data_IF_872291418938
#
_entry.id   IF_872291418938
#
_cell.length_a   1.000
_cell.length_b   1.000
_cell.length_c   1.000
_cell.angle_alpha   90.00
_cell.angle_beta   90.00
_cell.angle_gamma   90.00
#
_symmetry.space_group_name_H-M   'P 1'
#
loop_
_entity.id
_entity.type
_entity.pdbx_description
1 polymer ?
#
# COMPACT_ATOMS: atom_id res chain seq x y z
N UNK A 1 -11.14 11.81 9.67
CA UNK A 1 -10.59 10.50 10.25
C UNK A 1 -10.23 10.57 11.86
N UNK A 2 -10.81 10.20 13.04
CA UNK A 2 -10.34 10.41 13.70
C UNK A 2 -9.40 8.85 14.44
N UNK A 3 -9.37 8.25 13.71
CA UNK A 3 -8.22 7.03 13.42
C UNK A 3 -6.99 7.39 12.16
N UNK A 4 -6.77 8.28 11.94
CA UNK A 4 -5.80 9.02 10.84
C UNK A 4 -5.09 10.33 11.34
N UNK A 5 -6.24 10.89 12.74
CA UNK A 5 -5.66 11.69 13.04
C UNK A 5 -4.48 11.80 14.30
N UNK A 6 -4.56 10.28 14.73
CA UNK A 6 -3.70 9.66 15.76
C UNK A 6 -2.56 8.27 15.05
N UNK A 7 -2.10 8.48 13.74
CA UNK A 7 -1.44 8.04 12.41
C UNK A 7 -0.59 8.36 13.29
N UNK A 8 0.83 7.30 13.02
CA UNK A 8 2.09 7.34 13.71
C UNK A 8 2.67 8.03 12.47
N UNK A 9 2.67 8.42 11.72
CA UNK A 9 3.28 8.83 10.19
C UNK A 9 3.70 7.64 9.72
N UNK A 10 3.70 6.27 10.15
CA UNK A 10 3.72 5.04 9.03
C UNK A 10 3.00 5.39 7.71
N UNK A 11 4.26 5.33 6.36
CA UNK A 11 3.27 5.72 5.02
C UNK A 11 2.26 4.89 4.65
N UNK A 12 1.63 5.61 4.66
CA UNK A 12 -0.23 4.89 3.95
C UNK A 12 -0.42 4.94 2.76
N UNK A 13 -0.31 4.11 1.92
CA UNK A 13 -0.52 3.56 0.34
C UNK A 13 -2.36 3.73 0.68
N UNK A 14 -3.01 4.80 -0.42
CA UNK A 14 -4.22 4.64 -0.42
C UNK A 14 -4.42 4.13 -2.40
N UNK A 15 -5.34 3.34 -2.31
CA UNK A 15 -6.14 2.62 -3.62
C UNK A 15 -7.10 3.43 -4.26
N UNK A 16 -6.63 4.77 -5.19
CA UNK A 16 -7.50 5.43 -6.06
C UNK A 16 -7.56 5.10 -7.34
N UNK A 17 -8.34 4.79 -7.32
CA UNK A 17 -8.84 4.70 -8.88
C UNK A 17 -8.40 5.99 -9.73
N UNK A 18 -8.06 7.16 -9.54
CA UNK A 18 -8.13 8.32 -10.07
C UNK A 18 -6.95 8.24 -11.48
N UNK A 19 -7.17 8.64 -12.57
CA UNK A 19 -6.51 8.75 -13.64
C UNK A 19 -4.96 9.21 -13.25
N UNK A 20 -4.86 10.06 -12.24
CA UNK A 20 -3.69 10.98 -11.83
C UNK A 20 -2.59 10.51 -11.01
N UNK A 21 -3.21 9.41 -10.29
CA UNK A 21 -2.70 8.69 -9.04
C UNK A 21 -1.17 7.90 -9.89
N UNK A 22 -0.29 7.94 -8.83
CA UNK A 22 1.23 7.32 -9.73
C UNK A 22 0.82 5.91 -9.43
N UNK A 23 1.39 4.91 -9.95
CA UNK A 23 1.14 3.38 -10.22
C UNK A 23 1.59 2.75 -8.91
N UNK A 24 0.84 2.01 -8.06
CA UNK A 24 1.52 1.36 -7.26
C UNK A 24 2.87 0.53 -6.93
N UNK A 25 3.43 0.35 -8.29
CA UNK A 25 4.43 -0.51 -8.50
C UNK A 25 5.84 0.79 -8.12
N UNK A 26 5.50 2.04 -8.95
CA UNK A 26 6.50 2.60 -8.68
C UNK A 26 6.53 3.76 -7.17
N UNK A 27 5.52 3.59 -6.32
CA UNK A 27 5.49 4.05 -4.89
C UNK A 27 6.33 2.96 -4.42
N UNK A 28 6.11 1.87 -4.36
CA UNK A 28 6.77 0.67 -3.73
C UNK A 28 8.14 0.39 -3.53
N UNK A 29 8.59 0.40 -5.52
CA UNK A 29 10.15 0.91 -5.44
C UNK A 29 10.92 1.94 -4.39
N UNK A 30 9.98 2.64 -4.24
CA UNK A 30 10.48 3.98 -3.28
C UNK A 30 10.69 3.51 -1.99
N UNK A 31 9.64 2.98 -1.35
CA UNK A 31 9.93 2.29 0.21
C UNK A 31 11.25 1.50 0.16
N UNK A 32 10.75 0.15 -0.83
CA UNK A 32 11.94 -0.78 -1.01
C UNK A 32 13.77 0.34 -1.07
N UNK A 33 13.45 1.11 -1.48
CA UNK A 33 14.84 1.93 -1.79
C UNK A 33 15.20 2.79 -0.80
N UNK A 34 14.32 3.47 -0.17
CA UNK A 34 14.19 3.65 1.51
C UNK A 34 14.88 2.93 2.62
N UNK A 35 14.48 1.93 2.28
CA UNK A 35 14.93 0.70 3.37
C UNK A 35 16.21 0.13 2.71
N UNK A 36 16.30 0.04 1.86
CA UNK A 36 17.73 -0.45 1.70
C UNK A 36 18.92 0.68 1.75
N UNK A 37 18.66 1.73 2.24
CA UNK A 37 19.27 2.60 2.50
C UNK A 37 19.93 3.18 4.16
N UNK A 38 18.84 2.31 5.18
CA UNK A 38 18.90 2.05 6.32
C UNK A 38 19.03 0.34 6.79
N UNK A 39 19.48 -0.19 5.81
CA UNK A 39 19.47 -1.84 5.94
C UNK A 39 18.33 -2.42 6.69
N UNK A 40 17.48 -1.64 6.81
CA UNK A 40 15.75 -2.24 7.41
C UNK A 40 14.83 -2.37 6.27
N UNK A 41 13.20 -3.13 6.86
CA UNK A 41 12.03 -2.73 6.24
C UNK A 41 11.58 -1.57 6.46
N UNK A 42 10.92 -0.81 5.64
CA UNK A 42 10.35 0.63 6.01
C UNK A 42 8.51 0.35 5.97
N UNK A 43 8.15 0.45 7.65
CA UNK A 43 6.43 -0.35 7.62
C UNK A 43 5.99 0.74 6.96
N UNK A 44 4.84 -0.12 6.44
CA UNK A 44 3.95 0.69 5.44
C UNK A 44 2.48 0.44 5.74
N UNK A 45 0.93 0.88 4.86
CA UNK A 45 0.04 0.67 5.45
C UNK A 45 -0.55 0.78 3.99
N UNK A 46 -1.52 -0.64 3.59
CA UNK A 46 -2.45 -0.33 2.71
C UNK A 46 -4.02 0.03 2.53
N UNK A 47 -4.68 0.70 1.95
CA UNK A 47 -5.98 1.40 2.60
C UNK A 47 -6.50 1.18 1.38
N UNK A 48 -7.84 0.78 1.77
CA UNK A 48 -9.03 0.65 0.14
C UNK A 48 -9.93 0.98 1.25
N UNK A 49 -10.68 1.59 -0.28
CA UNK A 49 -12.15 1.95 0.29
C UNK A 49 -13.27 0.87 0.42
N UNK A 50 -14.01 1.69 0.84
CA UNK A 50 -15.09 0.71 0.79
C UNK A 50 -15.56 -0.27 -0.54
N UNK A 51 -16.96 -0.31 -0.96
CA UNK A 51 -17.49 -1.10 -1.99
C UNK A 51 -18.00 0.13 -3.04
N UNK A 52 -18.12 1.44 -2.47
CA UNK A 52 -18.25 2.27 -3.30
C UNK A 52 -17.41 2.82 -3.69
N UNK A 53 -16.47 2.63 -3.50
CA UNK A 53 -14.98 3.44 -3.36
C UNK A 53 -15.14 4.73 -2.64
N UNK A 54 -13.99 5.38 -2.50
CA UNK A 54 -13.94 6.84 -1.48
C UNK A 54 -14.88 7.82 -2.47
N UNK A 55 -15.43 8.87 -2.03
CA UNK A 55 -15.75 10.04 -2.29
C UNK A 55 -14.51 11.25 -3.10
N UNK A 56 -14.66 11.93 -3.81
CA UNK A 56 -13.78 12.83 -4.14
C UNK A 56 -12.92 13.87 -2.93
N UNK A 57 -13.95 14.13 -1.84
CA UNK A 57 -13.52 15.14 -0.84
C UNK A 57 -12.71 14.24 -0.27
N UNK A 58 -12.97 12.85 0.54
CA UNK A 58 -12.51 12.24 1.33
C UNK A 58 -11.20 11.68 0.44
N UNK A 59 -10.53 11.27 -0.77
CA UNK A 59 -9.09 11.55 -1.32
C UNK A 59 -8.42 12.15 -1.48
N UNK A 60 -9.67 13.88 -1.34
CA UNK A 60 -8.78 14.64 -1.06
C UNK A 60 -8.05 15.20 0.10
N UNK A 61 -8.84 15.28 1.19
CA UNK A 61 -8.57 15.17 2.21
C UNK A 61 -7.54 14.11 2.60
N UNK A 62 -7.55 12.96 1.99
CA UNK A 62 -6.44 12.11 2.52
C UNK A 62 -5.40 12.67 2.05
N UNK A 63 -5.29 12.79 0.82
CA UNK A 63 -4.01 13.29 0.17
C UNK A 63 -3.31 14.79 0.69
N UNK A 64 -4.00 15.38 1.35
CA UNK A 64 -3.52 16.65 1.97
C UNK A 64 -2.57 16.09 3.32
N UNK A 65 -2.82 14.84 3.54
CA UNK A 65 -2.06 14.03 4.48
C UNK A 65 -0.08 13.78 4.26
N UNK A 66 0.73 14.16 4.97
CA UNK A 66 1.87 14.03 4.56
C UNK A 66 2.47 12.46 4.76
N UNK A 67 1.75 11.40 5.23
CA UNK A 67 2.09 10.14 5.43
C UNK A 67 1.30 9.31 4.39
N UNK A 68 0.57 10.48 3.65
CA UNK A 68 -0.53 9.46 2.85
C UNK A 68 0.02 9.64 1.22
N UNK A 69 -0.01 8.28 0.39
CA UNK A 69 -0.05 8.11 -0.91
C UNK A 69 -0.88 8.03 -1.70
N UNK A 70 -1.68 8.62 -2.76
CA UNK A 70 -2.84 8.13 -3.23
C UNK A 70 -2.36 7.17 -4.69
N UNK A 71 -2.45 6.19 -4.68
CA UNK A 71 -1.95 5.38 -6.05
C UNK A 71 -3.16 4.38 -6.75
N UNK A 72 -2.66 3.82 -7.85
CA UNK A 72 -3.38 3.41 -8.82
C UNK A 72 -2.59 1.90 -9.11
N UNK A 73 -4.11 0.97 -9.63
CA UNK A 73 -3.71 -0.59 -9.55
C UNK A 73 -3.57 -0.88 -11.14
N UNK A 74 -3.62 -0.31 -11.95
CA UNK A 74 -3.92 0.22 -13.19
C UNK A 74 -5.03 0.75 -13.54
N UNK A 75 -5.29 0.98 -15.03
CA UNK A 75 -6.78 1.45 -15.27
C UNK A 75 -7.91 0.62 -15.50
N UNK A 76 -8.01 -0.26 -14.91
CA UNK A 76 -9.15 -1.33 -14.75
C UNK A 76 -9.62 -0.83 -13.06
N UNK A 77 -10.78 -0.44 -13.06
CA UNK A 77 -11.78 -0.48 -11.89
C UNK A 77 -12.41 -1.82 -10.95
N UNK A 78 -11.20 -1.98 -9.79
CA UNK A 78 -11.26 -3.49 -9.07
C UNK A 78 -12.21 -3.11 -8.15
N UNK A 79 -13.11 -4.02 -7.41
CA UNK A 79 -13.81 -4.35 -6.48
C UNK A 79 -12.62 -4.10 -5.39
N UNK A 80 -13.56 -3.73 -4.10
CA UNK A 80 -12.75 -3.45 -3.09
C UNK A 80 -11.75 -4.58 -2.60
N UNK A 81 -12.43 -5.71 -2.49
CA UNK A 81 -11.68 -7.09 -1.98
C UNK A 81 -10.84 -7.35 -3.23
N UNK A 82 -10.83 -7.20 -4.18
CA UNK A 82 -9.55 -7.38 -5.03
C UNK A 82 -8.55 -6.40 -4.99
N UNK A 83 -8.75 -5.19 -4.82
CA UNK A 83 -7.79 -4.19 -4.56
C UNK A 83 -7.03 -4.44 -3.81
N UNK A 84 -8.17 -4.58 -2.51
CA UNK A 84 -7.38 -4.90 -1.23
C UNK A 84 -6.23 -6.36 -1.01
N UNK A 85 -6.42 -7.04 -2.20
CA UNK A 85 -5.75 -8.40 -2.29
C UNK A 85 -4.51 -8.66 -2.96
N UNK A 86 -4.70 -7.45 -4.40
CA UNK A 86 -3.89 -7.42 -5.27
C UNK A 86 -3.03 -6.18 -4.93
N UNK A 87 -3.40 -5.52 -4.21
CA UNK A 87 -2.52 -4.17 -3.73
C UNK A 87 -1.36 -4.88 -2.91
N UNK A 88 -1.83 -5.25 -2.15
CA UNK A 88 -1.19 -6.25 -1.04
C UNK A 88 0.18 -6.94 -1.19
N UNK A 89 -0.37 -7.98 -2.48
CA UNK A 89 0.43 -9.13 -3.33
C UNK A 89 1.66 -8.52 -3.81
N UNK A 90 1.57 -7.26 -4.41
CA UNK A 90 1.99 -5.97 -5.03
C UNK A 90 3.22 -5.12 -4.14
N UNK A 91 2.61 -5.06 -2.92
CA UNK A 91 3.52 -4.69 -1.67
C UNK A 91 4.60 -5.45 -1.15
N UNK A 92 3.74 -6.41 -0.92
CA UNK A 92 4.88 -7.64 -0.76
C UNK A 92 5.52 -8.11 -1.55
N UNK A 93 5.54 -8.47 -2.87
CA UNK A 93 6.65 -8.85 -3.65
C UNK A 93 7.59 -7.42 -3.98
N UNK A 94 7.47 -6.17 -3.70
CA UNK A 94 7.96 -4.98 -4.46
C UNK A 94 8.85 -4.29 -3.28
N UNK A 95 8.38 -4.51 -2.03
CA UNK A 95 8.71 -3.29 -0.73
C UNK A 95 8.89 -4.50 0.72
N UNK A 96 7.75 -5.39 0.44
CA UNK A 96 8.05 -6.15 1.77
C UNK A 96 8.69 -7.22 1.84
N UNK A 97 8.35 -8.73 2.56
CA UNK A 97 9.51 -9.63 3.21
C UNK A 97 9.31 -10.44 1.80
N UNK A 98 8.39 -10.41 1.00
CA UNK A 98 8.99 -11.49 -0.01
C UNK A 98 10.00 -11.42 -0.63
N UNK A 99 10.77 -10.22 -0.74
CA UNK A 99 12.12 -10.11 -1.15
C UNK A 99 13.27 -10.72 -0.52
N UNK A 100 12.93 -11.00 0.94
CA UNK A 100 14.26 -11.36 1.45
C UNK A 100 14.38 -13.04 1.59
N UNK A 101 13.61 -13.67 0.82
CA UNK A 101 13.47 -15.30 0.49
C UNK A 101 13.67 -15.40 1.97
N UNK A 102 13.49 -15.32 2.64
CA UNK A 102 13.19 -16.50 4.11
C UNK A 102 12.09 -17.49 4.57
N UNK A 103 11.65 -17.69 2.83
CA UNK A 103 10.30 -18.39 3.03
C UNK A 103 10.64 -20.20 3.20
N UNK A 104 12.06 -20.38 3.39
CA UNK A 104 13.04 -21.85 3.21
C UNK A 104 12.83 -21.92 4.78
N UNK A 105 13.25 -21.38 6.05
CA UNK A 105 13.88 -21.35 6.94
C UNK A 105 12.27 -21.80 8.09
N UNK A 106 11.56 -21.60 7.86
CA UNK A 106 10.11 -21.62 8.93
C UNK A 106 9.12 -22.72 8.41
N UNK A 107 9.15 -24.44 8.45
CA UNK A 107 7.75 -24.67 8.39
C UNK A 107 6.54 -24.67 9.16
N UNK A 108 6.52 -23.64 9.69
CA UNK A 108 5.24 -23.56 10.47
C UNK A 108 4.12 -22.43 9.54
N UNK A 109 4.89 -21.86 8.48
CA UNK A 109 4.03 -21.35 7.26
C UNK A 109 3.62 -21.93 6.68
N UNK A 110 3.47 -22.91 6.49
CA UNK A 110 2.30 -23.87 5.33
C UNK A 110 1.18 -22.92 5.18
N UNK A 111 0.85 -22.77 3.91
CA UNK A 111 -0.59 -22.58 3.85
C UNK A 111 -1.32 -24.02 4.05
N UNK A 112 -2.51 -23.99 5.06
CA UNK A 112 -3.19 -25.38 5.63
C UNK A 112 -4.66 -25.17 4.29
#
# INVERSE_FOLDING_TARGET
>A
HAVLDAWDGTPLLVGAERTDSPPLARVAAGLHAAGSLVSTSVPWAWLVGPEGGFDRAELDDLARRPFVSPVALGPRILRAETAAIAGLAILQALAGDWQAGDWTENPSRSIG
#
